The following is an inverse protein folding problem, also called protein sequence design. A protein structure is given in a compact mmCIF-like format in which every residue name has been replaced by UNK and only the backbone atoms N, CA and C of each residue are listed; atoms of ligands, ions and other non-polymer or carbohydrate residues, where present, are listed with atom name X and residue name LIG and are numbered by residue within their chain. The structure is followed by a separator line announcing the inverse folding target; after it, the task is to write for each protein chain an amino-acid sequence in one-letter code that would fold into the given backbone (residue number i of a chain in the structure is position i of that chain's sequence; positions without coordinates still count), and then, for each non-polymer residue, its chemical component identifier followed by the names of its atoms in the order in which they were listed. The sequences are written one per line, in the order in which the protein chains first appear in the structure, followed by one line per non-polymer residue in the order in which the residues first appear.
data_IF_875782223060
#
_entry.id   IF_875782223060
#
_cell.length_a   1.000
_cell.length_b   1.000
_cell.length_c   1.000
_cell.angle_alpha   90.00
_cell.angle_beta   90.00
_cell.angle_gamma   90.00
#
_symmetry.space_group_name_H-M   'P 1'
#
loop_
_entity.id
_entity.type
_entity.pdbx_description
1 polymer ?
#
# COMPACT_ATOMS: atom_id res chain seq x y z
N UNK A 1 -0.20 21.92 -5.01
CA UNK A 1 -0.31 20.75 -4.44
C UNK A 1 -0.67 19.77 -4.36
N UNK A 2 -0.61 18.24 -4.92
CA UNK A 2 -2.06 17.79 -5.47
C UNK A 2 -2.05 16.56 -4.20
N UNK A 3 -3.65 16.44 -4.56
CA UNK A 3 -4.38 15.93 -3.59
C UNK A 3 -4.20 14.18 -3.94
N UNK A 4 -2.92 14.20 -2.92
CA UNK A 4 -2.60 12.17 -3.31
C UNK A 4 -3.71 11.44 -2.46
N UNK A 5 -4.45 11.63 -2.07
CA UNK A 5 -5.89 11.45 -1.06
C UNK A 5 -7.22 11.28 -1.00
N UNK A 6 -6.79 11.07 -3.20
CA UNK A 6 -8.07 10.93 -4.10
C UNK A 6 -8.53 9.21 -3.95
N UNK A 7 -10.15 8.42 -3.72
CA UNK A 7 -10.48 7.56 -4.17
C UNK A 7 -9.42 6.48 -4.96
N UNK A 8 -9.39 7.28 -5.97
CA UNK A 8 -8.67 6.95 -7.30
C UNK A 8 -7.05 6.28 -6.81
N UNK A 9 -6.57 7.13 -6.20
CA UNK A 9 -5.09 6.96 -5.99
C UNK A 9 -5.28 6.27 -4.66
N UNK A 10 -5.66 5.74 -3.97
CA UNK A 10 -6.34 4.68 -2.93
C UNK A 10 -6.07 3.65 -3.17
N UNK A 11 -6.88 3.97 -4.47
CA UNK A 11 -7.09 2.19 -5.12
C UNK A 11 -5.68 1.84 -5.82
N UNK A 12 -5.22 2.77 -6.33
CA UNK A 12 -4.16 2.54 -7.41
C UNK A 12 -3.09 2.12 -6.25
N UNK A 13 -2.57 2.70 -5.14
CA UNK A 13 -2.00 2.64 -4.06
C UNK A 13 -2.63 1.31 -3.24
N UNK A 14 -3.13 0.87 -2.91
CA UNK A 14 -4.11 0.02 -2.01
C UNK A 14 -3.49 -1.56 -3.23
N UNK A 15 -3.49 -1.64 -4.28
CA UNK A 15 -3.58 -2.79 -5.62
C UNK A 15 -1.84 -2.79 -5.84
N UNK A 16 -1.17 -1.27 -5.95
CA UNK A 16 -0.04 -1.40 -6.39
C UNK A 16 0.84 -2.30 -4.94
N UNK A 17 1.05 -1.65 -3.81
CA UNK A 17 1.78 -1.85 -2.59
C UNK A 17 1.47 -3.53 -2.55
N UNK A 18 0.25 -3.88 -2.21
CA UNK A 18 -0.42 -5.20 -1.95
C UNK A 18 0.35 -6.20 -2.93
N UNK A 19 1.00 -5.80 -4.13
CA UNK A 19 0.98 -6.70 -5.34
C UNK A 19 2.64 -6.74 -5.52
N UNK A 20 3.36 -5.66 -5.15
CA UNK A 20 4.82 -5.00 -5.29
C UNK A 20 5.30 -5.99 -3.84
N UNK A 21 5.15 -6.60 -3.16
CA UNK A 21 5.81 -7.14 -2.13
C UNK A 21 4.89 -8.89 -2.16
N UNK A 22 5.83 -9.78 -2.64
CA UNK A 22 5.22 -10.92 -2.61
C UNK A 22 4.75 -11.48 -0.52
N UNK A 23 5.37 -10.83 0.31
CA UNK A 23 5.17 -11.57 1.47
C UNK A 23 5.28 -10.57 2.39
N UNK A 24 3.84 -10.95 3.57
CA UNK A 24 3.30 -10.17 4.47
C UNK A 24 4.28 -9.35 5.15
N UNK A 25 5.59 -9.92 5.11
CA UNK A 25 6.39 -9.51 6.16
C UNK A 25 7.14 -8.43 5.42
N UNK A 26 7.57 -7.97 4.15
CA UNK A 26 8.05 -6.79 3.12
C UNK A 26 7.03 -5.97 3.23
N UNK A 27 5.62 -6.05 2.59
CA UNK A 27 4.47 -5.63 3.27
C UNK A 27 4.94 -4.71 4.56
N UNK A 28 4.87 -4.98 5.33
CA UNK A 28 4.67 -4.78 6.94
C UNK A 28 6.18 -3.47 7.11
N UNK A 29 7.00 -3.94 6.08
CA UNK A 29 8.08 -3.09 5.93
C UNK A 29 7.95 -1.53 5.17
N UNK A 30 7.45 -2.09 4.37
CA UNK A 30 7.13 -0.70 3.36
C UNK A 30 6.16 0.04 3.74
N UNK A 31 5.08 -0.63 4.79
CA UNK A 31 4.21 0.50 6.01
C UNK A 31 4.76 1.05 6.42
N UNK A 32 5.76 0.99 7.30
CA UNK A 32 6.64 1.10 8.41
C UNK A 32 7.29 2.61 7.89
N UNK A 33 8.46 1.79 6.53
CA UNK A 33 8.67 3.43 5.83
C UNK A 33 8.11 4.05 5.43
N UNK A 34 6.59 3.98 5.21
CA UNK A 34 6.11 4.77 4.75
C UNK A 34 5.58 5.96 5.76
N UNK A 35 5.83 5.81 6.76
CA UNK A 35 5.64 6.51 8.15
C UNK A 35 4.19 5.79 8.84
N UNK A 36 3.28 4.77 8.79
CA UNK A 36 2.49 3.60 9.49
C UNK A 36 3.37 3.75 10.56
N UNK A 37 2.41 4.11 12.43
CA UNK A 37 3.03 3.20 13.19
C UNK A 37 3.46 1.90 12.97
N UNK A 38 4.50 1.51 13.44
CA UNK A 38 5.33 -0.14 14.08
C UNK A 38 3.79 -0.50 14.89
N UNK A 39 3.21 -0.01 15.73
CA UNK A 39 2.26 -0.52 16.56
C UNK A 39 0.99 -1.25 15.61
N UNK A 40 0.83 -0.30 14.87
CA UNK A 40 -0.63 -0.64 14.30
C UNK A 40 0.32 -1.85 12.88
N UNK A 41 0.85 -1.36 12.45
CA UNK A 41 1.68 -2.29 11.61
C UNK A 41 1.59 -3.80 11.46
N UNK A 42 2.60 -3.77 12.91
CA UNK A 42 2.66 -5.49 13.89
C UNK A 42 1.35 -5.79 14.17
N UNK A 43 0.30 -5.02 14.43
CA UNK A 43 -1.38 -4.87 15.08
C UNK A 43 -1.81 -5.72 13.62
N UNK A 44 -1.78 -4.94 12.43
CA UNK A 44 -2.63 -5.12 11.29
C UNK A 44 -2.09 -6.43 10.53
N UNK A 45 -0.86 -6.79 10.62
CA UNK A 45 0.09 -7.75 10.24
C UNK A 45 -0.40 -9.57 10.99
N UNK A 46 -0.88 -9.65 12.01
CA UNK A 46 -1.51 -10.36 12.73
C UNK A 46 -3.07 -10.85 12.77
N UNK A 47 -3.75 -9.70 12.21
CA UNK A 47 -5.49 -9.31 12.24
C UNK A 47 -5.51 -10.66 11.24
N UNK A 48 -6.74 -11.40 12.46
CA UNK A 48 -7.81 -12.12 11.33
C UNK A 48 -9.19 -11.50 11.46
N UNK A 49 -9.94 -12.34 10.74
CA UNK A 49 -11.55 -11.90 10.58
C UNK A 49 -11.99 -12.27 11.35
N UNK A 50 -13.26 -12.10 11.42
CA UNK A 50 -14.48 -12.29 12.52
C UNK A 50 -14.51 -14.25 12.21
N UNK A 51 -14.26 -15.19 11.23
CA UNK A 51 -14.03 -16.55 10.87
C UNK A 51 -12.84 -16.95 11.67
N UNK A 52 -11.90 -16.21 11.45
CA UNK A 52 -10.30 -16.92 12.19
C UNK A 52 -9.92 -16.80 10.91
N UNK A 53 -9.44 -16.15 9.92
CA UNK A 53 -9.09 -16.56 8.23
C UNK A 53 -7.96 -15.13 8.47
N UNK A 54 -6.79 -15.57 8.11
CA UNK A 54 -6.34 -14.33 8.06
C UNK A 54 -6.28 -13.60 6.53
N UNK A 55 -6.50 -12.04 6.92
CA UNK A 55 -6.27 -11.52 5.34
C UNK A 55 -5.44 -11.57 4.73
N UNK A 56 -5.57 -11.40 3.01
CA UNK A 56 -4.37 -11.06 1.98
C UNK A 56 -4.06 -9.97 1.86
N UNK A 57 -3.13 -9.78 1.62
CA UNK A 57 -2.36 -8.62 1.99
C UNK A 57 -3.14 -7.01 0.98
N UNK A 58 -4.13 -7.17 -0.17
CA UNK A 58 -4.83 -6.46 -0.47
C UNK A 58 -6.21 -5.72 0.49
N UNK A 59 -6.99 -7.00 1.38
CA UNK A 59 -7.40 -6.32 2.49
C UNK A 59 -6.91 -5.92 3.60
N UNK A 60 -5.49 -6.31 4.03
CA UNK A 60 -4.82 -5.37 4.85
C UNK A 60 -4.50 -4.22 4.30
N UNK A 61 -4.68 -3.72 3.08
CA UNK A 61 -4.04 -2.53 2.71
C UNK A 61 -5.53 -1.52 2.98
N UNK A 62 -6.90 -2.24 2.89
CA UNK A 62 -8.10 -1.72 3.11
C UNK A 62 -8.46 -1.29 4.39
N UNK A 63 -8.21 -2.30 5.28
CA UNK A 63 -8.12 -1.59 6.62
C UNK A 63 -7.10 -0.85 7.02
N UNK A 64 -5.52 -0.70 6.85
CA UNK A 64 -4.92 0.31 6.83
C UNK A 64 -5.25 1.63 6.67
N UNK A 65 -5.86 1.30 5.25
CA UNK A 65 -6.45 2.98 5.02
C UNK A 65 -7.77 2.83 5.65
N UNK A 66 -8.79 2.67 6.42
CA UNK A 66 -9.43 2.61 7.63
C UNK A 66 -9.18 3.11 8.34
N UNK A 67 -8.36 3.01 9.13
CA UNK A 67 -7.34 3.80 10.13
C UNK A 67 -6.89 4.80 9.36
N UNK A 68 -5.79 5.41 8.37
CA UNK A 68 -5.20 6.51 8.07
C UNK A 68 -6.31 6.94 7.78
N UNK A 69 -7.18 7.19 7.11
CA UNK A 69 -8.82 7.88 7.48
C UNK A 69 -8.85 8.93 8.77
N UNK A 70 -8.96 7.92 9.74
CA UNK A 70 -9.20 8.77 10.86
C UNK A 70 -7.93 9.72 11.93
N UNK A 71 -6.97 9.56 11.11
CA UNK A 71 -5.70 10.29 11.53
C UNK A 71 -5.62 11.63 10.95
N UNK A 72 -5.13 12.89 11.49
CA UNK A 72 -5.02 14.10 10.89
C UNK A 72 -4.62 14.19 9.52
N UNK A 73 -4.95 15.21 9.19
CA UNK A 73 -5.27 15.29 7.83
C UNK A 73 -3.61 15.49 6.99
N UNK A 74 -2.83 16.28 7.53
CA UNK A 74 -1.39 15.92 7.17
C UNK A 74 -0.95 14.48 6.85
N UNK A 75 -0.99 13.69 8.44
CA UNK A 75 -0.11 12.44 8.24
C UNK A 75 -0.95 11.49 7.60
N UNK A 76 -2.20 11.50 7.34
CA UNK A 76 -2.90 10.62 5.74
C UNK A 76 -2.27 11.23 4.36
N UNK A 77 -1.82 12.71 4.18
CA UNK A 77 -1.43 13.28 3.05
C UNK A 77 0.12 12.30 3.16
N UNK A 78 1.02 12.83 4.23
CA UNK A 78 2.25 12.17 4.28
C UNK A 78 2.17 10.91 3.64
N UNK A 79 1.61 9.99 4.56
CA UNK A 79 1.57 8.62 4.35
C UNK A 79 1.33 8.14 3.29
N UNK A 80 0.24 8.84 2.43
CA UNK A 80 0.11 8.51 1.03
C UNK A 80 0.92 8.89 -0.32
N UNK A 81 1.33 10.04 0.52
CA UNK A 81 2.68 10.55 -0.52
C UNK A 81 3.61 9.18 -0.69
N UNK A 82 4.17 9.01 0.45
CA UNK A 82 4.91 8.15 0.86
C UNK A 82 5.22 7.18 -0.42
N UNK A 83 3.59 6.24 -0.35
CA UNK A 83 3.50 5.04 -0.94
C UNK A 83 3.26 4.96 -2.48
N UNK A 84 3.15 6.32 -2.76
CA UNK A 84 3.01 6.84 -4.45
C UNK A 84 4.12 7.00 -4.40
N UNK A 85 5.30 7.53 -3.77
CA UNK A 85 6.35 7.50 -4.11
C UNK A 85 7.57 6.37 -4.22
N UNK A 86 6.71 5.60 -3.48
CA UNK A 86 7.55 3.97 -3.49
C UNK A 86 7.26 3.02 -5.07
N UNK A 87 5.75 3.52 -5.69
CA UNK A 87 5.58 3.19 -6.97
C UNK A 87 5.87 3.89 -7.98
N UNK A 88 6.32 5.31 -8.15
CA UNK A 88 6.47 5.90 -8.86
C UNK A 88 8.07 5.89 -9.21
N UNK A 89 8.88 5.70 -7.94
CA UNK A 89 10.13 5.28 -7.98
C UNK A 89 10.90 3.94 -8.20
N UNK A 90 9.85 2.78 -8.45
CA UNK A 90 10.11 1.41 -8.43
C UNK A 90 10.74 1.87 -10.13
N UNK A 91 12.06 1.05 -9.94
CA UNK A 91 12.74 1.21 -11.51
C UNK A 91 12.48 -0.37 -12.10
N UNK A 92 11.94 -1.53 -11.53
CA UNK A 92 11.39 -2.78 -12.07
C UNK A 92 10.63 -3.42 -11.00
N UNK A 93 10.30 -4.08 -11.57
CA UNK A 93 9.02 -5.33 -11.07
C UNK A 93 9.42 -6.30 -11.86
N UNK A 94 10.03 -6.90 -11.33
CA UNK A 94 10.52 -8.46 -11.02
C UNK A 94 9.59 -9.26 -10.52
N UNK A 95 9.03 -10.29 -11.01
CA UNK A 95 8.37 -11.11 -9.84
C UNK A 95 9.04 -12.43 -9.26
N UNK A 96 9.09 -12.36 -7.93
CA UNK A 96 9.11 -13.42 -7.05
C UNK A 96 9.16 -14.62 -7.70
N UNK A 97 8.15 -15.11 -7.65
CA UNK A 97 7.49 -16.15 -7.88
C UNK A 97 6.57 -15.96 -9.60
N UNK A 98 6.49 -17.18 -10.17
CA UNK A 98 5.22 -17.13 -10.95
C UNK A 98 3.85 -16.66 -11.00
N UNK A 99 3.47 -17.22 -9.46
CA UNK A 99 2.14 -16.54 -9.02
C UNK A 99 2.06 -15.36 -8.82
N UNK A 100 3.10 -14.67 -8.93
CA UNK A 100 3.48 -12.84 -8.25
C UNK A 100 2.79 -12.22 -9.57
N UNK A 101 1.76 -11.88 -9.06
CA UNK A 101 0.78 -10.38 -10.01
C UNK A 101 1.81 -9.31 -9.77
N UNK A 102 3.27 -8.71 -10.57
CA UNK A 102 4.02 -7.80 -9.95
C UNK A 102 3.45 -6.74 -11.45
N UNK A 103 2.71 -7.36 -12.34
CA UNK A 103 2.26 -6.71 -13.50
C UNK A 103 1.38 -5.76 -12.77
N UNK A 104 0.19 -5.80 -11.86
CA UNK A 104 -0.47 -5.11 -11.19
C UNK A 104 0.01 -3.92 -10.46
N UNK A 105 1.19 -3.91 -9.83
CA UNK A 105 2.01 -3.41 -9.04
C UNK A 105 2.33 -2.20 -10.39
N UNK A 106 3.00 -2.76 -11.70
CA UNK A 106 3.60 -1.76 -12.54
C UNK A 106 2.64 -0.75 -13.28
N UNK A 107 1.30 -1.49 -13.60
CA UNK A 107 -0.25 -1.08 -14.05
C UNK A 107 -0.01 0.27 -13.21
N UNK A 108 -0.30 -0.02 -11.99
CA UNK A 108 -0.54 1.26 -10.82
C UNK A 108 0.30 2.13 -10.69
N UNK A 109 1.65 1.53 -10.67
CA UNK A 109 3.11 2.81 -10.51
C UNK A 109 2.44 3.57 -11.80
N UNK A 110 2.39 2.64 -12.89
CA UNK A 110 2.02 4.03 -14.79
C UNK A 110 1.23 4.99 -14.20
N UNK A 111 -0.07 4.58 -13.89
CA UNK A 111 -1.06 4.83 -13.74
C UNK A 111 -1.20 6.27 -13.11
N UNK A 112 -0.22 6.40 -11.21
CA UNK A 112 -0.17 7.31 -11.17
C UNK A 112 1.35 8.35 -11.26
N UNK A 113 1.71 7.50 -12.22
CA UNK A 113 2.96 8.72 -13.01
C UNK A 113 2.01 9.39 -13.53
N UNK A 114 0.99 9.27 -14.79
CA UNK A 114 -0.08 9.67 -15.75
C UNK A 114 -0.27 10.51 -14.95
N UNK A 115 -1.11 10.53 -13.47
CA UNK A 115 -1.79 11.29 -12.66
C UNK A 115 -1.07 12.41 -11.76
N UNK A 116 -0.08 12.01 -11.82
CA UNK A 116 0.99 13.26 -10.91
C UNK A 116 1.75 14.03 -11.52
N UNK A 117 2.38 13.64 -13.02
CA UNK A 117 2.53 14.30 -14.49
C UNK A 117 2.18 15.86 -14.78
#
# INVERSE_FOLDING_TARGET
MFEVFTPEIEQLIKDGIANLYWYKDDLKKAWIIAGVDPTLANALRYKKNEEGREYTKRELMGVLYDHIRKMDYNRRLEISRNFVRFLIEQKAFSPIKPEHRIDVAERSALKLREIIN
#
